data_IF_454463794552
#
_entry.id   IF_454463794552
#
_cell.length_a   1.000
_cell.length_b   1.000
_cell.length_c   1.000
_cell.angle_alpha   90.00
_cell.angle_beta   90.00
_cell.angle_gamma   90.00
#
_symmetry.space_group_name_H-M   'P 1'
#
loop_
_entity.id
_entity.type
_entity.pdbx_description
1 polymer ?
#
# COMPACT_ATOMS: atom_id res chain seq x y z
N UNK A 1 10.38 -1.93 18.35
CA UNK A 1 10.80 -3.73 17.82
C UNK A 1 9.15 -4.79 17.59
N UNK A 2 9.35 -5.92 16.69
CA UNK A 2 8.49 -6.51 16.30
C UNK A 2 9.16 -7.95 15.96
N UNK A 3 8.86 -8.96 15.85
CA UNK A 3 8.79 -9.81 15.03
C UNK A 3 8.05 -10.89 14.46
N UNK A 4 8.40 -11.24 13.25
CA UNK A 4 7.60 -12.11 12.62
C UNK A 4 7.69 -13.31 12.17
N UNK A 5 7.04 -14.59 12.63
CA UNK A 5 7.38 -15.67 12.57
C UNK A 5 7.77 -16.25 11.48
N UNK A 6 7.74 -17.18 10.77
CA UNK A 6 7.70 -18.03 9.45
C UNK A 6 6.48 -18.24 9.58
N UNK A 7 6.47 -17.98 7.86
CA UNK A 7 4.41 -18.74 7.41
C UNK A 7 3.56 -17.59 7.90
N UNK A 8 3.77 -16.08 8.72
CA UNK A 8 2.55 -15.64 9.62
C UNK A 8 2.52 -13.90 9.10
N UNK A 9 1.34 -14.21 8.56
CA UNK A 9 1.27 -12.47 7.71
C UNK A 9 0.67 -11.64 8.62
N UNK A 10 1.46 -10.47 8.47
CA UNK A 10 1.12 -9.52 9.42
C UNK A 10 0.55 -7.70 8.93
N UNK A 11 0.05 -7.34 9.51
CA UNK A 11 -0.31 -6.13 8.63
C UNK A 11 0.13 -4.94 9.15
N UNK A 12 0.27 -3.85 9.03
CA UNK A 12 0.55 -2.53 8.96
C UNK A 12 -0.03 -1.72 8.51
N UNK A 13 -0.84 -0.80 10.13
CA UNK A 13 -2.27 0.00 9.95
C UNK A 13 -1.39 1.13 10.92
N UNK A 14 -2.31 2.29 10.46
CA UNK A 14 -1.87 3.63 10.81
C UNK A 14 -2.05 4.73 9.93
N UNK A 15 -2.23 6.19 10.35
CA UNK A 15 -2.22 7.17 9.24
C UNK A 15 -1.18 7.24 8.19
N UNK A 16 -1.37 8.59 7.53
CA UNK A 16 -0.47 8.98 6.08
C UNK A 16 0.38 9.43 6.88
N UNK A 17 2.24 9.13 7.05
CA UNK A 17 3.48 9.28 7.16
C UNK A 17 4.05 9.14 8.77
N UNK A 18 2.72 7.87 9.38
CA UNK A 18 2.88 7.41 10.90
C UNK A 18 4.46 6.44 10.42
N UNK A 19 5.21 6.24 9.19
CA UNK A 19 6.26 4.86 9.16
C UNK A 19 5.77 3.79 8.58
N UNK A 20 4.82 3.47 7.96
CA UNK A 20 4.28 2.46 7.34
C UNK A 20 5.25 1.90 5.98
N UNK A 21 5.59 2.98 5.21
CA UNK A 21 6.41 2.86 4.37
C UNK A 21 7.79 2.78 4.27
N UNK A 22 7.97 3.13 5.58
CA UNK A 22 9.65 3.83 6.22
C UNK A 22 9.64 1.93 6.55
N UNK A 23 9.02 1.61 7.06
CA UNK A 23 8.72 0.23 7.89
C UNK A 23 9.41 -0.51 6.45
N UNK A 24 8.21 -0.57 5.88
CA UNK A 24 9.08 -1.33 4.36
C UNK A 24 10.21 -1.13 3.57
N UNK A 25 10.37 -0.12 3.57
CA UNK A 25 11.81 0.49 2.59
C UNK A 25 12.91 0.13 3.51
N UNK A 26 12.82 -0.13 4.90
CA UNK A 26 13.86 -1.39 5.84
C UNK A 26 13.93 -1.99 5.79
N UNK A 27 12.96 -3.01 5.50
CA UNK A 27 13.11 -4.59 5.45
C UNK A 27 13.46 -4.72 3.96
N UNK A 28 13.33 -4.03 2.73
CA UNK A 28 13.58 -3.94 1.85
C UNK A 28 15.17 -3.86 1.65
N UNK A 29 15.66 -3.22 2.28
CA UNK A 29 17.30 -2.53 2.78
C UNK A 29 17.51 -1.31 1.60
N UNK A 30 15.90 -0.40 1.29
CA UNK A 30 16.14 0.43 0.01
C UNK A 30 16.70 1.74 1.23
N UNK A 31 16.77 1.39 2.59
CA UNK A 31 17.10 2.60 3.55
C UNK A 31 17.58 1.56 4.73
N UNK A 32 18.54 1.88 5.21
CA UNK A 32 19.14 1.77 6.45
C UNK A 32 18.85 2.16 7.72
N UNK A 33 18.49 1.70 9.03
CA UNK A 33 18.08 2.31 10.10
C UNK A 33 19.47 2.95 11.01
N UNK A 34 18.86 4.08 11.58
CA UNK A 34 20.37 4.89 12.07
C UNK A 34 21.05 4.21 13.41
N UNK A 35 19.85 3.14 13.96
CA UNK A 35 19.77 2.32 15.38
C UNK A 35 18.85 1.38 15.16
N UNK A 36 19.67 0.26 15.98
CA UNK A 36 19.37 -0.84 16.05
C UNK A 36 19.59 -1.93 14.59
N UNK A 37 18.53 -2.96 14.52
CA UNK A 37 18.99 -3.82 13.62
C UNK A 37 17.62 -4.60 13.13
N UNK A 38 17.72 -5.24 11.95
CA UNK A 38 16.82 -5.72 11.02
C UNK A 38 17.39 -6.95 10.75
N UNK A 39 16.78 -8.23 10.73
CA UNK A 39 17.07 -9.52 10.80
C UNK A 39 16.04 -10.34 9.54
N UNK A 40 16.69 -10.57 8.87
CA UNK A 40 15.39 -10.92 8.09
C UNK A 40 15.91 -12.26 7.33
N UNK A 41 15.22 -13.81 7.32
CA UNK A 41 16.24 -15.30 6.74
C UNK A 41 15.42 -15.66 6.10
N UNK A 42 15.91 -15.76 4.57
CA UNK A 42 14.81 -15.98 3.59
C UNK A 42 15.32 -14.77 2.28
N UNK A 43 14.72 -15.22 1.48
CA UNK A 43 14.68 -14.40 0.53
C UNK A 43 13.28 -13.58 0.35
N UNK A 44 13.92 -12.52 0.08
CA UNK A 44 12.42 -11.37 0.23
C UNK A 44 12.25 -11.16 -1.23
N UNK A 45 10.88 -10.62 -1.38
CA UNK A 45 10.42 -10.49 -2.35
C UNK A 45 9.56 -9.60 -2.16
N UNK A 46 9.41 -7.90 -2.99
CA UNK A 46 8.44 -6.94 -2.57
C UNK A 46 7.84 -6.42 -3.63
N UNK A 47 6.43 -6.41 -3.61
CA UNK A 47 5.47 -5.65 -4.41
C UNK A 47 5.62 -3.88 -4.11
N UNK A 48 6.62 -3.32 -3.83
CA UNK A 48 7.16 -1.97 -3.41
C UNK A 48 6.89 -0.77 -4.79
N UNK A 49 7.43 -1.69 -5.37
CA UNK A 49 8.04 -1.20 -7.27
C UNK A 49 7.62 -1.88 -8.19
N UNK A 50 6.54 -1.83 -8.28
CA UNK A 50 5.59 -2.77 -9.62
C UNK A 50 6.23 -1.96 -10.94
N UNK A 51 6.85 -3.15 -11.54
CA UNK A 51 7.18 -2.73 -13.06
C UNK A 51 8.15 -1.83 -12.84
N UNK A 52 9.08 -2.12 -11.93
CA UNK A 52 10.80 -1.22 -12.04
C UNK A 52 11.10 -2.09 -12.72
N UNK A 53 11.99 -1.50 -13.71
CA UNK A 53 12.71 -2.31 -15.29
C UNK A 53 12.21 -2.68 -16.02
N UNK A 54 11.10 -2.40 -16.20
CA UNK A 54 10.13 -2.66 -17.48
C UNK A 54 10.71 -1.87 -18.28
N UNK A 55 11.13 -2.01 -19.81
CA UNK A 55 11.70 -1.89 -21.15
C UNK A 55 10.29 -1.16 -21.73
N UNK A 56 10.39 -0.06 -21.86
CA UNK A 56 9.43 0.43 -22.85
C UNK A 56 8.54 -0.25 -24.14
N UNK A 57 10.09 -0.54 -25.14
CA UNK A 57 10.22 -1.09 -26.26
C UNK A 57 10.39 -2.54 -26.69
N UNK A 58 10.57 -3.07 -25.35
CA UNK A 58 10.24 -4.88 -25.55
C UNK A 58 8.26 -5.09 -25.31
N UNK A 59 8.54 -6.18 -25.56
CA UNK A 59 7.17 -6.69 -25.41
C UNK A 59 6.75 -7.03 -24.01
N UNK A 60 5.76 -7.48 -23.97
CA UNK A 60 5.11 -7.90 -22.36
C UNK A 60 5.98 -9.13 -21.42
N UNK A 61 6.16 -10.15 -23.40
CA UNK A 61 7.03 -11.61 -22.50
C UNK A 61 8.39 -11.40 -22.70
N UNK A 62 9.10 -10.11 -22.82
CA UNK A 62 10.52 -10.05 -22.75
C UNK A 62 10.77 -9.07 -21.68
N UNK A 63 9.70 -8.11 -21.10
CA UNK A 63 9.97 -7.69 -19.71
C UNK A 63 9.47 -8.87 -18.75
N UNK A 64 8.90 -9.75 -18.77
CA UNK A 64 8.78 -10.95 -18.08
C UNK A 64 9.82 -11.32 -17.66
N UNK A 65 10.70 -11.75 -18.83
CA UNK A 65 12.34 -12.65 -18.37
C UNK A 65 13.21 -11.79 -18.32
N UNK A 66 13.32 -9.92 -18.30
CA UNK A 66 13.63 -9.30 -17.75
C UNK A 66 13.55 -8.93 -16.10
N UNK A 67 11.97 -8.78 -15.24
CA UNK A 67 11.17 -7.68 -14.37
C UNK A 67 11.43 -9.34 -13.58
N UNK A 68 11.19 -10.95 -13.96
CA UNK A 68 12.05 -12.31 -13.07
C UNK A 68 13.08 -12.24 -12.93
N UNK A 69 14.37 -11.97 -13.95
CA UNK A 69 15.57 -11.78 -13.42
C UNK A 69 16.13 -11.07 -12.34
N UNK A 70 15.39 -10.02 -12.46
CA UNK A 70 15.97 -8.80 -11.34
C UNK A 70 15.49 -9.38 -10.38
N UNK A 71 14.06 -10.37 -9.99
CA UNK A 71 13.87 -10.70 -8.62
C UNK A 71 15.09 -12.17 -8.57
N UNK A 72 15.57 -12.73 -9.30
CA UNK A 72 16.95 -13.53 -8.73
C UNK A 72 16.15 -15.05 -9.73
N UNK A 73 15.29 -14.86 -10.52
CA UNK A 73 14.81 -16.16 -11.08
C UNK A 73 15.88 -16.66 -12.08
N UNK A 74 16.53 -17.82 -12.48
CA UNK A 74 17.33 -18.21 -13.57
C UNK A 74 16.17 -18.33 -14.85
N UNK A 75 16.26 -18.36 -15.95
CA UNK A 75 15.79 -18.64 -17.31
C UNK A 75 15.37 -19.89 -17.41
N UNK A 76 15.92 -21.12 -17.20
CA UNK A 76 15.09 -22.22 -16.39
C UNK A 76 13.52 -21.77 -15.75
N UNK A 77 13.53 -21.39 -14.69
CA UNK A 77 12.60 -20.98 -13.39
C UNK A 77 11.76 -20.27 -14.61
N UNK A 78 11.88 -19.09 -15.12
CA UNK A 78 11.24 -18.18 -15.82
C UNK A 78 10.25 -18.89 -17.12
N UNK A 79 11.14 -19.69 -17.94
CA UNK A 79 10.19 -20.91 -18.95
C UNK A 79 9.38 -21.45 -18.38
N UNK A 80 9.44 -22.00 -16.72
CA UNK A 80 8.49 -22.81 -16.58
C UNK A 80 7.44 -22.05 -16.17
N UNK A 81 7.29 -20.83 -15.73
CA UNK A 81 6.35 -19.65 -14.99
C UNK A 81 5.77 -19.18 -16.30
N UNK A 82 6.28 -18.76 -17.38
CA UNK A 82 6.02 -17.49 -17.88
C UNK A 82 4.47 -17.43 -18.40
N UNK A 83 4.12 -18.58 -18.98
CA UNK A 83 2.52 -18.98 -19.48
C UNK A 83 1.97 -18.95 -18.34
N UNK A 84 2.06 -19.68 -17.00
CA UNK A 84 1.18 -18.86 -15.88
C UNK A 84 1.07 -17.14 -15.31
N UNK A 85 2.13 -16.97 -15.14
CA UNK A 85 2.80 -15.19 -15.80
C UNK A 85 1.25 -14.44 -16.73
N UNK A 86 1.76 -15.24 -17.99
CA UNK A 86 0.73 -14.52 -19.17
C UNK A 86 -0.76 -14.58 -18.83
N UNK A 87 -0.90 -15.90 -18.58
CA UNK A 87 -2.56 -16.21 -17.83
C UNK A 87 -3.06 -15.50 -16.76
N UNK A 88 -2.28 -15.38 -15.67
CA UNK A 88 -2.82 -14.63 -14.76
C UNK A 88 -2.81 -13.29 -15.01
N UNK A 89 -2.03 -12.13 -15.47
CA UNK A 89 -1.81 -11.44 -16.30
C UNK A 89 -3.35 -10.99 -17.06
N UNK A 90 -4.09 -12.05 -18.03
CA UNK A 90 -5.23 -12.23 -18.43
C UNK A 90 -4.44 -10.80 -20.20
N UNK A 91 -3.43 -10.93 -20.34
CA UNK A 91 -2.72 -9.92 -21.28
C UNK A 91 -1.73 -11.03 -22.66
N UNK A 92 -2.79 -12.08 -22.90
CA UNK A 92 -2.50 -13.20 -24.05
C UNK A 92 -2.55 -12.62 -25.48
N UNK A 93 -3.41 -11.76 -25.94
CA UNK A 93 -3.80 -10.92 -27.05
C UNK A 93 -2.58 -10.22 -27.52
N UNK A 94 -2.01 -9.66 -26.02
CA UNK A 94 -1.31 -8.44 -26.50
C UNK A 94 0.36 -8.41 -25.84
N UNK A 95 0.75 -9.81 -25.72
CA UNK A 95 1.75 -10.27 -24.46
C UNK A 95 3.28 -9.81 -25.56
N UNK A 96 2.94 -9.91 -26.88
CA UNK A 96 3.85 -9.57 -27.99
C UNK A 96 3.91 -8.54 -28.26
N UNK A 97 3.41 -7.40 -27.58
CA UNK A 97 3.10 -5.58 -28.16
C UNK A 97 4.49 -5.14 -26.99
N UNK A 98 4.71 -4.23 -27.81
CA UNK A 98 5.64 -3.46 -26.56
C UNK A 98 4.67 -2.73 -25.44
N UNK A 99 5.66 -2.89 -24.39
CA UNK A 99 4.67 -2.21 -23.13
C UNK A 99 4.33 -1.01 -22.90
N UNK A 100 5.18 0.10 -23.80
CA UNK A 100 4.96 1.41 -23.73
C UNK A 100 3.42 1.42 -24.77
N UNK A 101 2.52 0.67 -25.36
CA UNK A 101 1.41 0.73 -26.19
C UNK A 101 0.31 0.36 -25.17
N UNK A 102 0.79 -0.50 -23.70
CA UNK A 102 -0.39 -0.99 -22.44
C UNK A 102 -0.76 0.09 -22.15
N UNK A 103 -2.31 0.27 -21.33
CA UNK A 103 -2.84 0.71 -20.85
C UNK A 103 -2.57 0.87 -19.36
N UNK A 104 -2.17 2.14 -18.56
CA UNK A 104 -2.06 2.20 -17.03
C UNK A 104 -2.55 0.70 -16.21
N UNK A 105 -3.50 0.15 -16.65
CA UNK A 105 -4.04 -1.28 -15.65
C UNK A 105 -3.04 -2.72 -16.70
N UNK A 106 -2.75 -2.44 -17.73
CA UNK A 106 -2.10 -3.74 -18.26
C UNK A 106 -0.82 -3.64 -18.06
N UNK A 107 -0.39 -2.52 -18.01
CA UNK A 107 1.10 -2.20 -17.16
C UNK A 107 0.94 -3.02 -15.56
N UNK A 108 -0.07 -2.49 -14.56
CA UNK A 108 0.08 -3.35 -13.15
C UNK A 108 -0.30 -4.52 -13.28
N UNK A 109 -1.50 -5.16 -14.53
CA UNK A 109 -1.68 -6.26 -14.32
C UNK A 109 -0.38 -7.31 -14.57
N UNK A 110 0.43 -6.90 -15.55
CA UNK A 110 1.88 -7.51 -15.96
C UNK A 110 2.97 -7.53 -14.81
N UNK A 111 3.22 -6.50 -14.20
CA UNK A 111 4.01 -6.09 -13.16
C UNK A 111 3.67 -6.81 -12.09
N UNK A 112 2.45 -6.86 -11.40
CA UNK A 112 1.53 -8.08 -10.62
C UNK A 112 2.31 -9.34 -11.07
N UNK A 113 1.48 -10.22 -12.01
CA UNK A 113 1.74 -11.45 -12.51
C UNK A 113 3.39 -11.63 -12.31
N UNK A 114 4.01 -11.20 -12.67
CA UNK A 114 5.43 -11.37 -11.79
C UNK A 114 6.23 -11.56 -11.18
N UNK A 115 5.42 -10.70 -10.48
CA UNK A 115 5.95 -10.20 -8.91
C UNK A 115 5.46 -11.32 -7.94
N UNK A 116 4.11 -11.37 -8.20
CA UNK A 116 3.49 -12.96 -7.43
C UNK A 116 3.86 -14.11 -7.21
N UNK A 117 3.77 -14.11 -8.43
CA UNK A 117 4.83 -15.49 -9.17
C UNK A 117 6.52 -16.08 -9.24
N UNK A 118 7.07 -14.58 -8.34
CA UNK A 118 8.25 -14.89 -7.76
C UNK A 118 7.98 -15.67 -6.30
N UNK A 119 8.99 -16.86 -6.23
CA UNK A 119 9.12 -17.63 -5.01
C UNK A 119 9.78 -16.76 -3.85
N UNK A 120 9.38 -16.46 -2.82
CA UNK A 120 9.79 -15.94 -1.95
C UNK A 120 9.78 -16.60 -0.83
N UNK A 121 10.51 -16.37 0.37
CA UNK A 121 9.81 -16.53 1.73
C UNK A 121 9.45 -15.66 2.30
N UNK A 122 9.76 -14.02 2.30
CA UNK A 122 9.17 -13.44 2.68
C UNK A 122 8.55 -12.40 1.77
N UNK A 123 7.35 -11.85 1.37
CA UNK A 123 6.59 -10.99 0.55
C UNK A 123 6.49 -10.28 1.25
N UNK A 124 6.46 -8.61 0.79
CA UNK A 124 6.15 -7.29 1.27
C UNK A 124 5.18 -6.33 0.25
N UNK A 125 4.32 -5.97 0.86
CA UNK A 125 2.89 -5.64 0.20
C UNK A 125 3.06 -3.97 0.31
N UNK A 126 3.06 -3.05 -0.30
CA UNK A 126 2.11 -1.75 0.03
C UNK A 126 1.32 -1.49 -0.83
N UNK A 127 0.07 -1.29 -0.16
CA UNK A 127 -1.22 -0.86 -1.07
C UNK A 127 -1.52 -1.06 -2.41
N UNK A 128 -1.03 -2.23 -3.13
CA UNK A 128 -1.30 -2.74 -4.25
C UNK A 128 -2.42 -3.62 -4.68
N UNK A 129 -3.24 -3.97 -3.93
CA UNK A 129 -4.45 -4.44 -3.71
C UNK A 129 -5.68 -3.90 -5.00
N UNK A 130 -5.23 -2.40 -5.19
CA UNK A 130 -5.43 -1.69 -6.12
C UNK A 130 -5.41 -2.22 -7.56
N UNK A 131 -4.72 -2.66 -7.98
CA UNK A 131 -4.37 -2.94 -9.30
C UNK A 131 -5.49 -3.33 -10.20
N UNK A 132 -6.08 -3.18 -11.50
CA UNK A 132 -6.58 -3.89 -12.66
C UNK A 132 -8.13 -2.81 -11.89
N UNK A 133 -9.03 -3.68 -12.56
CA UNK A 133 -10.49 -3.87 -12.04
C UNK A 133 -11.00 -4.80 -10.85
N UNK A 134 -12.36 -4.90 -10.77
CA UNK A 134 -12.62 -5.46 -9.39
C UNK A 134 -12.27 -7.35 -9.41
N UNK A 135 -12.37 -7.67 -10.76
CA UNK A 135 -12.81 -8.87 -10.80
C UNK A 135 -10.68 -9.40 -10.79
N UNK A 136 -9.75 -8.62 -11.19
CA UNK A 136 -8.39 -8.81 -11.14
C UNK A 136 -7.84 -8.34 -9.67
N UNK A 137 -8.91 -7.29 -9.19
CA UNK A 137 -8.21 -7.40 -7.69
C UNK A 137 -8.96 -8.82 -6.69
N UNK A 138 -9.53 -9.03 -7.23
CA UNK A 138 -10.45 -10.72 -6.36
C UNK A 138 -9.49 -12.09 -6.65
N UNK A 139 -9.06 -11.67 -8.01
CA UNK A 139 -8.20 -12.72 -8.06
C UNK A 139 -6.38 -12.55 -7.32
N UNK A 140 -6.05 -11.16 -7.28
CA UNK A 140 -4.94 -11.22 -6.54
C UNK A 140 -5.04 -11.54 -5.28
N UNK A 141 -5.98 -11.31 -4.89
CA UNK A 141 -6.07 -11.37 -3.22
C UNK A 141 -6.48 -12.96 -2.88
N UNK A 142 -7.11 -13.67 -3.79
CA UNK A 142 -7.02 -15.03 -3.76
C UNK A 142 -5.71 -16.00 -4.08
N UNK A 143 -4.99 -15.08 -4.90
CA UNK A 143 -3.74 -15.51 -4.80
C UNK A 143 -2.70 -15.57 -3.79
N UNK A 144 -3.22 -14.26 -2.93
CA UNK A 144 -1.99 -13.93 -2.13
C UNK A 144 -2.48 -14.97 -0.69
N UNK A 145 -3.60 -15.66 -0.74
CA UNK A 145 -4.50 -16.62 0.23
C UNK A 145 -3.57 -17.69 -0.11
N UNK A 146 -3.20 -18.43 -1.02
CA UNK A 146 -2.73 -19.43 -1.59
C UNK A 146 -1.32 -19.49 -1.45
N UNK A 147 -1.00 -18.16 -1.83
CA UNK A 147 1.00 -17.99 -1.01
C UNK A 147 0.91 -18.27 0.44
N UNK A 148 -0.11 -17.48 1.36
CA UNK A 148 0.04 -17.22 2.95
C UNK A 148 -0.03 -18.86 3.05
N UNK A 149 -0.96 -19.90 2.99
CA UNK A 149 -1.60 -21.26 2.87
C UNK A 149 -0.26 -21.92 2.64
N UNK A 150 0.50 -21.83 1.64
CA UNK A 150 2.05 -22.17 1.27
C UNK A 150 3.15 -21.85 2.06
N UNK A 151 2.78 -21.53 3.62
CA UNK A 151 3.60 -20.78 4.49
C UNK A 151 4.85 -20.16 4.05
N UNK A 152 4.39 -18.63 3.28
CA UNK A 152 5.41 -17.91 2.73
C UNK A 152 4.84 -16.81 4.05
N UNK A 153 5.75 -16.29 4.51
CA UNK A 153 5.56 -14.62 5.60
C UNK A 153 5.40 -13.44 4.76
N UNK A 154 4.30 -13.27 5.09
CA UNK A 154 3.71 -11.64 4.56
C UNK A 154 3.56 -10.61 5.65
N UNK A 155 4.46 -9.35 5.06
CA UNK A 155 4.15 -8.29 5.62
C UNK A 155 3.21 -7.27 4.44
N UNK A 156 2.37 -7.03 4.76
CA UNK A 156 1.19 -5.64 4.25
C UNK A 156 1.03 -4.63 4.74
N UNK A 157 1.09 -3.21 4.03
CA UNK A 157 0.00 -2.18 4.49
C UNK A 157 -1.24 -2.15 3.14
N UNK A 158 -2.07 -2.18 4.10
CA UNK A 158 -3.28 -1.98 3.40
C UNK A 158 -4.10 -0.81 4.42
N UNK A 159 -5.10 0.22 3.24
CA UNK A 159 -6.02 0.80 3.86
C UNK A 159 -7.42 0.35 4.07
N UNK A 160 -7.22 -0.64 3.47
CA UNK A 160 -8.47 -2.28 3.47
C UNK A 160 -8.31 -2.92 4.49
N UNK A 161 -9.06 -2.79 5.71
CA UNK A 161 -9.16 -2.97 7.39
C UNK A 161 -9.44 -4.02 7.07
N UNK A 162 -10.74 -4.66 6.46
CA UNK A 162 -11.35 -5.98 5.89
C UNK A 162 -10.39 -6.75 5.25
N UNK A 163 -9.54 -6.72 4.61
CA UNK A 163 -8.61 -7.78 3.73
C UNK A 163 -7.71 -7.97 4.37
N UNK A 164 -7.13 -7.05 5.24
CA UNK A 164 -6.39 -7.83 6.74
C UNK A 164 -6.73 -8.27 7.48
N UNK A 165 -7.52 -8.05 8.03
CA UNK A 165 -8.61 -8.91 8.80
C UNK A 165 -8.81 -10.73 8.25
N UNK A 166 -9.03 -10.66 6.31
CA UNK A 166 -8.52 -12.01 6.12
C UNK A 166 -7.68 -12.46 5.77
N UNK A 167 -6.15 -11.74 5.40
CA UNK A 167 -5.50 -12.46 5.21
C UNK A 167 -4.35 -12.33 6.36
N UNK A 168 -4.69 -11.72 7.76
CA UNK A 168 -3.36 -11.41 8.86
C UNK A 168 -3.54 -11.96 9.65
N UNK A 169 -2.48 -12.74 10.33
CA UNK A 169 -2.60 -13.37 11.76
C UNK A 169 -2.55 -12.49 12.85
N UNK A 170 -1.86 -11.41 12.67
CA UNK A 170 -1.61 -10.39 13.63
C UNK A 170 -1.95 -8.97 12.57
N UNK A 171 -2.21 -7.88 13.61
CA UNK A 171 -1.80 -6.17 13.32
C UNK A 171 -1.11 -5.36 14.15
N UNK A 172 -0.26 -4.52 13.71
CA UNK A 172 0.51 -4.01 14.32
C UNK A 172 0.03 -2.36 13.85
N UNK A 173 -0.41 -1.56 14.62
CA UNK A 173 -0.69 -0.46 14.62
C UNK A 173 0.61 0.10 14.77
N UNK A 174 0.69 1.77 13.70
CA UNK A 174 1.89 2.59 14.19
C UNK A 174 1.51 4.00 14.38
N UNK A 175 1.50 4.62 15.23
CA UNK A 175 1.76 6.22 15.36
C UNK A 175 2.61 6.96 15.25
N UNK A 176 2.83 8.06 15.07
CA UNK A 176 3.95 8.57 15.16
C UNK A 176 5.74 8.23 15.44
N UNK A 177 5.43 7.29 14.18
CA UNK A 177 6.46 6.51 14.33
C UNK A 177 7.07 5.15 15.27
N UNK A 178 5.82 4.89 16.38
CA UNK A 178 5.78 4.26 17.35
C UNK A 178 5.06 2.79 17.30
N UNK A 179 5.16 1.55 17.30
CA UNK A 179 4.33 1.08 18.08
C UNK A 179 3.52 1.22 18.62
N UNK A 180 1.65 1.67 18.61
CA UNK A 180 0.95 1.79 19.68
C UNK A 180 0.01 0.48 19.91
N UNK A 181 -0.56 -0.25 19.21
CA UNK A 181 -0.58 -1.80 19.50
C UNK A 181 -0.45 -2.96 18.65
N UNK A 182 -0.38 -4.14 19.03
CA UNK A 182 -0.15 -5.48 18.34
C UNK A 182 -0.85 -6.03 18.71
N UNK A 183 -1.85 -6.72 17.71
CA UNK A 183 -2.93 -7.85 18.19
C UNK A 183 -3.74 -8.33 17.01
N UNK A 184 -4.91 -9.21 17.95
CA UNK A 184 -5.76 -9.77 16.63
C UNK A 184 -6.25 -8.73 15.69
N UNK A 185 -6.43 -8.87 14.25
CA UNK A 185 -6.43 -7.56 13.35
C UNK A 185 -8.00 -7.48 13.80
N UNK A 186 -9.33 -7.90 14.29
CA UNK A 186 -10.40 -7.47 14.29
C UNK A 186 -10.48 -6.41 15.84
N UNK A 187 -9.35 -6.44 16.51
CA UNK A 187 -9.73 -5.88 17.65
C UNK A 187 -8.54 -4.40 17.37
N UNK A 188 -7.65 -4.81 16.94
CA UNK A 188 -6.68 -4.15 16.71
C UNK A 188 -7.33 -2.70 15.36
N UNK A 189 -8.05 -3.39 14.71
CA UNK A 189 -9.00 -2.64 13.22
C UNK A 189 -9.91 -1.60 14.24
N UNK A 190 -10.71 -2.08 15.19
CA UNK A 190 -11.50 -1.62 15.24
C UNK A 190 -11.30 -0.70 16.47
N UNK A 191 -10.04 -1.13 17.71
CA UNK A 191 -9.44 0.62 18.27
C UNK A 191 -8.60 1.57 16.75
N UNK A 192 -8.28 1.20 16.15
CA UNK A 192 -7.88 1.73 14.99
C UNK A 192 -8.80 2.99 14.64
N UNK A 193 -10.39 1.94 13.93
CA UNK A 193 -11.35 2.88 13.51
C UNK A 193 -11.60 4.10 14.34
N UNK A 194 -11.76 3.41 15.69
CA UNK A 194 -12.15 4.61 16.63
C UNK A 194 -11.51 5.69 16.89
N UNK A 195 -10.35 5.56 16.91
CA UNK A 195 -9.45 6.40 17.11
C UNK A 195 -9.68 7.79 16.09
N UNK A 196 -9.78 7.08 15.07
CA UNK A 196 -9.73 8.18 13.81
C UNK A 196 -11.04 8.41 13.65
N UNK A 197 -11.96 7.85 13.95
CA UNK A 197 -13.31 8.85 14.37
C UNK A 197 -13.29 9.97 15.14
N UNK A 198 -12.79 9.97 16.49
CA UNK A 198 -12.46 10.92 17.44
C UNK A 198 -11.54 12.05 16.78
N UNK A 199 -10.59 11.57 16.09
CA UNK A 199 -9.82 12.83 15.36
C UNK A 199 -10.59 13.49 14.51
N UNK A 200 -11.63 12.83 13.50
CA UNK A 200 -12.20 13.48 12.62
C UNK A 200 -13.28 14.16 13.27
N UNK A 201 -14.03 14.27 14.53
CA UNK A 201 -14.90 14.66 14.96
C UNK A 201 -14.41 15.64 15.60
N UNK A 202 -13.34 16.30 16.34
CA UNK A 202 -12.32 17.12 16.48
C UNK A 202 -11.94 18.36 15.49
N UNK A 203 -11.38 17.47 14.36
CA UNK A 203 -10.98 18.85 13.46
C UNK A 203 -12.80 18.94 13.05
N UNK A 204 -14.05 18.25 12.73
CA UNK A 204 -15.11 18.94 12.40
C UNK A 204 -15.17 20.40 13.23
N UNK A 205 -15.18 20.07 14.95
CA UNK A 205 -15.43 20.78 15.88
C UNK A 205 -14.67 22.43 15.72
N UNK A 206 -13.28 22.18 15.22
CA UNK A 206 -12.75 23.15 15.25
C UNK A 206 -12.97 23.81 13.77
N UNK A 207 -13.10 23.30 12.96
CA UNK A 207 -13.48 23.80 11.77
C UNK A 207 -14.83 24.89 11.60
N UNK A 208 -15.71 24.33 12.32
CA UNK A 208 -16.87 25.06 12.64
C UNK A 208 -17.03 25.94 13.57
N UNK A 209 -15.77 26.13 14.99
CA UNK A 209 -15.51 27.05 15.35
C UNK A 209 -14.59 28.00 14.93
N UNK A 210 -13.95 27.77 13.94
CA UNK A 210 -13.33 28.88 12.81
C UNK A 210 -14.04 29.87 12.02
N UNK A 211 -15.09 28.93 11.61
CA UNK A 211 -16.00 29.21 10.53
C UNK A 211 -16.91 30.42 11.04
N UNK A 212 -17.44 30.16 12.29
CA UNK A 212 -18.15 31.00 12.85
C UNK A 212 -17.52 32.26 13.81
N UNK A 213 -16.08 32.12 14.32
CA UNK A 213 -15.23 33.44 14.49
C UNK A 213 -15.13 34.18 13.39
N UNK A 214 -15.13 33.79 12.08
CA UNK A 214 -14.72 34.39 10.77
C UNK A 214 -15.82 34.80 10.51
N UNK A 215 -17.25 34.60 10.39
CA UNK A 215 -18.73 35.45 10.34
C UNK A 215 -18.68 36.17 11.76
N UNK A 216 -18.64 36.18 12.67
CA UNK A 216 -18.57 37.35 13.61
C UNK A 216 -17.89 38.15 13.60
N UNK A 217 -16.64 37.69 12.94
CA UNK A 217 -15.42 39.07 12.21
C UNK A 217 -16.15 39.60 11.26
N UNK A 218 -16.41 39.19 10.34
CA UNK A 218 -17.36 39.98 9.56
C UNK A 218 -18.09 40.67 9.37
N UNK A 219 -19.21 40.56 10.54
CA UNK A 219 -20.40 41.20 11.14
C UNK A 219 -20.21 42.55 11.82
N UNK A 220 -18.82 42.51 12.81
CA UNK A 220 -18.47 43.46 13.21
C UNK A 220 -17.76 44.55 12.18
N UNK A 221 -17.10 43.98 11.22
CA UNK A 221 -15.98 44.78 10.30
C UNK A 221 -17.24 45.59 9.55
N UNK A 222 -18.08 45.01 9.26
CA UNK A 222 -19.45 45.26 8.26
C UNK A 222 -20.23 46.42 9.18
N UNK A 223 -20.63 46.05 10.57
CA UNK A 223 -21.18 47.39 11.47
C UNK A 223 -20.56 48.68 11.52
N UNK A 224 -19.09 48.05 11.61
CA UNK A 224 -18.36 49.71 11.93
C UNK A 224 -18.13 50.38 10.42
N UNK A 225 -18.16 50.05 9.55
CA UNK A 225 -17.70 50.30 8.07
C UNK A 225 -19.37 51.13 7.79
N UNK A 226 -20.74 50.57 8.39
CA UNK A 226 -21.83 51.74 8.20
C UNK A 226 -22.01 52.50 9.32
N UNK A 227 -21.31 52.30 10.76
CA UNK A 227 -21.35 53.98 11.55
C UNK A 227 -20.09 54.83 11.13
N UNK A 228 -18.79 54.75 10.79
CA UNK A 228 -18.09 55.62 9.72
C UNK A 228 -18.84 56.02 8.56
N UNK A 229 -19.24 55.45 7.89
CA UNK A 229 -20.33 56.04 7.17
C UNK A 229 -21.59 57.55 7.26
N UNK A 230 -21.98 57.00 8.16
CA UNK A 230 -22.90 57.70 9.52
C UNK A 230 -22.51 58.92 10.04
N UNK A 231 -21.61 58.84 10.20
CA UNK A 231 -20.52 59.98 10.59
C UNK A 231 -20.03 60.75 9.63
N UNK A 232 -19.71 60.49 8.31
CA UNK A 232 -19.29 61.33 7.58
C UNK A 232 -20.16 62.05 6.56
N UNK A 233 -21.51 61.70 6.82
CA UNK A 233 -22.72 62.12 6.50
C UNK A 233 -23.73 63.36 7.37
N UNK A 234 -22.96 63.51 8.48
CA UNK A 234 -23.51 64.71 9.15
C UNK A 234 -22.47 66.11 9.38
#
# INVERSE_FOLDING_TARGET
>A
SFDVKKGEAIGLIGKNGCGKCTTLKLLTRIIYPDSGSIQIKGKVSSLLELGVGFHPDMSGRENIYLNASIFGLTKKEIDQKVNDIISFSELEEFIENPVRTYSSGMYMRLAFSVAINVNADVLLIDEILGVGDVSFQKKCFERLQEIKAAGTTIVIVSHSLEQLERICDRCIWIQDGRIKEVGIPTIVNAHYYKAMEEVRLHKCKEEDIKEKQKNDKKIEDNEEIKENQKEEEK
#
